data_IF_069277752697
#
_entry.id   IF_069277752697
#
_cell.length_a   1.000
_cell.length_b   1.000
_cell.length_c   1.000
_cell.angle_alpha   90.00
_cell.angle_beta   90.00
_cell.angle_gamma   90.00
#
_symmetry.space_group_name_H-M   'P 1'
#
loop_
_entity.id
_entity.type
_entity.pdbx_description
1 polymer ?
#
# COMPACT_ATOMS: atom_id res chain seq x y z
N UNK A 1 -6.13 12.37 -21.05
CA UNK A 1 -5.22 11.48 -20.10
C UNK A 1 -4.36 11.77 -18.67
N UNK A 2 -4.07 13.21 -18.92
CA UNK A 2 -3.74 13.67 -18.18
C UNK A 2 -4.07 14.17 -16.99
N UNK A 3 -5.77 14.22 -16.88
CA UNK A 3 -6.37 14.62 -15.91
C UNK A 3 -6.63 12.84 -14.52
N UNK A 4 -6.56 12.03 -15.85
CA UNK A 4 -6.54 10.43 -14.87
C UNK A 4 -5.32 9.69 -14.54
N UNK A 5 -3.97 10.55 -15.12
CA UNK A 5 -3.03 10.16 -14.31
C UNK A 5 -2.89 11.44 -12.96
N UNK A 6 -3.61 12.11 -13.10
CA UNK A 6 -3.39 13.57 -11.73
C UNK A 6 -4.71 12.58 -10.77
N UNK A 7 -5.66 12.14 -11.16
CA UNK A 7 -6.82 11.39 -10.18
C UNK A 7 -6.04 10.43 -9.67
N UNK A 8 -5.27 9.64 -10.40
CA UNK A 8 -4.40 8.39 -10.26
C UNK A 8 -3.77 8.64 -9.07
N UNK A 9 -2.46 10.12 -9.03
CA UNK A 9 -1.76 10.30 -8.11
C UNK A 9 -2.30 10.38 -6.65
N UNK A 10 -3.81 11.20 -6.77
CA UNK A 10 -3.69 11.20 -5.74
C UNK A 10 -4.20 10.22 -4.95
N UNK A 11 -5.27 9.43 -5.68
CA UNK A 11 -5.80 7.98 -5.22
C UNK A 11 -4.43 7.27 -4.43
N UNK A 12 -3.04 7.24 -5.16
CA UNK A 12 -2.23 6.17 -4.29
C UNK A 12 -1.92 6.88 -3.34
N UNK A 13 -1.71 8.54 -3.19
CA UNK A 13 -1.18 9.13 -1.85
C UNK A 13 -1.79 9.11 -0.61
N UNK A 14 -3.44 9.45 -1.12
CA UNK A 14 -4.21 8.71 0.16
C UNK A 14 -4.42 7.48 0.40
N UNK A 15 -3.89 6.71 -0.56
CA UNK A 15 -4.10 5.11 -0.28
C UNK A 15 -2.89 4.67 0.62
N UNK A 16 -1.40 5.70 0.45
CA UNK A 16 -0.19 4.91 0.90
C UNK A 16 -0.45 5.71 2.31
N UNK A 17 -1.09 7.05 2.27
CA UNK A 17 -1.38 7.80 3.95
C UNK A 17 -1.57 6.78 4.48
N UNK A 18 -2.87 6.21 4.40
CA UNK A 18 -4.40 5.68 5.04
C UNK A 18 -3.43 4.32 5.34
N UNK A 19 -2.51 3.63 4.12
CA UNK A 19 -2.21 2.78 4.62
C UNK A 19 -0.83 2.70 5.90
N UNK A 20 -0.06 3.82 6.03
CA UNK A 20 0.87 4.28 6.63
C UNK A 20 -0.13 4.12 8.47
N UNK A 21 -1.03 4.81 8.72
CA UNK A 21 -1.77 5.00 9.31
C UNK A 21 -2.44 3.60 9.60
N UNK A 22 -2.74 3.44 8.79
CA UNK A 22 -3.33 1.87 9.83
C UNK A 22 -2.73 1.23 10.33
N UNK A 23 -1.42 1.06 9.48
CA UNK A 23 -0.21 0.16 10.04
C UNK A 23 0.32 0.95 11.85
N UNK A 24 0.14 2.04 11.07
CA UNK A 24 0.80 2.45 13.08
C UNK A 24 -0.07 2.09 13.71
N UNK A 25 -1.59 2.75 13.87
CA UNK A 25 -2.27 1.88 14.53
C UNK A 25 -2.22 0.74 15.00
N UNK A 26 -2.35 -0.04 14.44
CA UNK A 26 -2.46 -2.05 13.93
C UNK A 26 -1.06 -2.11 15.25
N UNK A 27 0.33 -1.09 14.99
CA UNK A 27 1.04 -1.51 15.49
C UNK A 27 1.24 -1.05 17.71
N UNK A 28 0.48 0.18 17.41
CA UNK A 28 0.18 0.65 18.38
C UNK A 28 -0.85 0.26 19.46
N UNK A 29 -1.88 -0.45 18.75
CA UNK A 29 -2.93 -1.33 19.44
C UNK A 29 -2.40 -2.73 19.73
N UNK A 30 -1.70 -3.37 19.10
CA UNK A 30 -1.13 -4.77 19.42
C UNK A 30 -0.11 -4.31 20.43
N UNK A 31 0.34 -3.44 21.29
CA UNK A 31 1.35 -3.17 21.92
C UNK A 31 0.73 -2.77 23.36
N UNK A 32 -0.56 -2.52 23.01
CA UNK A 32 -1.38 -2.19 24.02
C UNK A 32 -2.40 -2.70 24.54
N UNK A 33 -2.58 -4.03 23.76
CA UNK A 33 -3.73 -5.12 23.63
C UNK A 33 -3.44 -6.35 24.31
N UNK A 34 -2.09 -7.00 23.40
CA UNK A 34 -1.49 -8.20 23.64
C UNK A 34 -0.77 -8.31 24.82
N UNK A 35 -0.72 -7.04 25.85
CA UNK A 35 -0.01 -7.36 27.27
C UNK A 35 -1.36 -7.92 28.46
N UNK A 36 -2.40 -7.14 28.29
CA UNK A 36 -3.70 -7.57 28.78
C UNK A 36 -4.17 -8.77 28.26
N UNK A 37 -3.97 -9.61 27.73
CA UNK A 37 -4.56 -10.54 26.99
C UNK A 37 -2.70 -12.15 27.10
N UNK A 38 -2.00 -11.42 27.34
CA UNK A 38 -1.21 -12.44 28.07
C UNK A 38 -1.19 -12.52 29.60
N UNK A 39 -1.52 -11.62 30.10
CA UNK A 39 -1.91 -11.77 31.59
C UNK A 39 -2.73 -12.34 32.20
N UNK A 40 -3.84 -12.76 31.09
CA UNK A 40 -5.10 -13.45 31.54
C UNK A 40 -4.80 -14.99 30.83
N UNK A 41 -3.85 -15.59 29.76
CA UNK A 41 -3.41 -16.20 29.14
C UNK A 41 -2.81 -17.20 30.29
N UNK A 42 -2.49 -18.54 29.94
CA UNK A 42 -2.24 -19.78 30.43
C UNK A 42 -0.55 -19.72 30.10
N UNK A 43 0.09 -20.13 31.61
CA UNK A 43 1.52 -19.74 31.32
C UNK A 43 2.78 -20.16 30.29
N UNK A 44 2.10 -21.24 29.72
CA UNK A 44 2.29 -22.26 28.51
C UNK A 44 1.91 -21.13 26.79
N UNK A 45 1.30 -20.73 26.68
CA UNK A 45 0.82 -19.11 25.97
C UNK A 45 1.50 -18.14 25.89
N UNK A 46 2.04 -17.89 26.70
CA UNK A 46 2.23 -16.74 27.26
C UNK A 46 3.78 -16.09 25.92
N UNK A 47 4.60 -17.27 25.58
CA UNK A 47 5.57 -17.37 24.71
C UNK A 47 4.80 -16.96 23.38
N UNK A 48 4.20 -17.03 22.83
CA UNK A 48 2.94 -16.88 21.71
C UNK A 48 3.06 -15.23 21.34
N UNK A 49 2.69 -14.63 22.23
CA UNK A 49 2.53 -13.33 22.45
C UNK A 49 3.84 -12.47 22.67
N UNK A 50 4.61 -12.79 23.36
CA UNK A 50 6.27 -12.46 23.43
C UNK A 50 6.77 -12.85 21.73
N UNK A 51 6.36 -13.70 20.61
CA UNK A 51 6.95 -13.19 19.67
C UNK A 51 5.80 -12.89 18.59
N UNK A 52 4.27 -12.92 18.71
CA UNK A 52 3.91 -12.17 17.94
C UNK A 52 3.77 -10.62 17.94
N UNK A 53 4.17 -9.85 19.07
CA UNK A 53 4.23 -8.32 19.09
C UNK A 53 5.21 -7.90 17.77
N UNK A 54 6.49 -8.38 18.31
CA UNK A 54 7.74 -8.14 16.98
C UNK A 54 7.20 -8.31 16.23
N UNK A 55 6.86 -9.71 15.40
CA UNK A 55 6.57 -10.12 14.19
C UNK A 55 5.64 -9.22 13.58
N UNK A 56 4.40 -8.79 14.42
CA UNK A 56 3.44 -7.86 13.51
C UNK A 56 3.80 -6.71 13.54
N UNK A 57 5.03 -6.64 14.15
CA UNK A 57 5.86 -4.87 14.01
C UNK A 57 6.67 -4.77 12.94
N UNK A 58 7.16 -6.10 12.71
CA UNK A 58 8.20 -6.32 11.41
C UNK A 58 7.50 -6.12 10.25
N UNK A 59 6.43 -7.29 10.13
CA UNK A 59 5.48 -6.95 9.11
C UNK A 59 5.02 -5.54 8.52
N UNK A 60 4.63 -5.20 9.67
CA UNK A 60 3.87 -3.52 9.38
C UNK A 60 4.78 -2.61 8.73
N UNK A 61 6.57 -2.56 9.43
CA UNK A 61 7.09 -1.82 8.77
C UNK A 61 7.44 -2.52 7.28
N UNK A 62 7.69 -3.84 6.82
CA UNK A 62 7.97 -4.12 5.74
C UNK A 62 6.97 -3.75 4.47
N UNK A 63 5.28 -3.82 5.19
CA UNK A 63 4.58 -3.08 4.41
C UNK A 63 4.39 -2.01 3.98
N UNK A 64 4.89 -1.01 4.88
CA UNK A 64 5.06 0.66 4.71
C UNK A 64 6.18 1.04 3.54
N UNK A 65 7.28 0.26 3.65
CA UNK A 65 8.42 0.46 3.28
C UNK A 65 8.10 0.09 1.72
N UNK A 66 7.24 -1.10 1.44
CA UNK A 66 8.02 -1.70 0.03
C UNK A 66 6.13 -1.32 -0.55
N UNK A 67 5.55 -1.17 0.05
CA UNK A 67 4.16 -1.14 -0.20
C UNK A 67 3.32 0.25 -0.12
N UNK A 68 3.90 1.39 0.73
CA UNK A 68 3.07 2.40 1.13
C UNK A 68 3.67 3.59 0.78
N UNK A 69 5.11 3.38 1.01
CA UNK A 69 6.19 4.47 0.85
C UNK A 69 5.97 4.55 -1.03
N UNK A 70 6.31 3.54 -1.88
CA UNK A 70 6.32 3.15 -2.99
C UNK A 70 4.92 3.86 -3.88
N UNK A 71 3.96 3.67 -2.82
CA UNK A 71 2.76 4.50 -3.55
C UNK A 71 2.54 5.65 -3.45
N UNK A 72 3.25 6.66 -2.40
CA UNK A 72 3.06 7.94 -2.47
C UNK A 72 4.50 8.46 -3.17
N UNK A 73 5.38 8.07 -3.22
CA UNK A 73 6.38 8.22 -4.81
C UNK A 73 5.81 8.17 -5.66
N UNK A 74 5.24 7.37 -6.57
CA UNK A 74 4.64 6.96 -7.45
C UNK A 74 3.96 7.85 -7.79
N UNK A 75 2.38 8.02 -6.95
CA UNK A 75 1.76 9.47 -6.69
C UNK A 75 2.12 10.48 -6.73
N UNK A 76 3.10 10.90 -6.32
CA UNK A 76 3.55 12.22 -6.36
C UNK A 76 4.53 12.26 -7.94
N UNK A 77 5.28 11.48 -8.20
CA UNK A 77 5.63 11.41 -9.50
C UNK A 77 4.94 11.54 -10.27
N UNK A 78 3.47 10.91 -10.81
CA UNK A 78 2.39 11.40 -11.42
C UNK A 78 2.07 12.33 -11.92
N UNK A 79 2.04 13.01 -10.33
CA UNK A 79 1.03 15.07 -10.38
C UNK A 79 2.50 15.51 -10.90
N UNK A 80 4.10 15.33 -10.69
CA UNK A 80 4.60 15.65 -11.22
C UNK A 80 5.61 14.98 -12.92
N UNK A 81 3.93 14.92 -13.74
CA UNK A 81 4.03 14.19 -14.77
C UNK A 81 5.90 13.59 -15.17
N UNK A 82 6.19 12.53 -14.34
CA UNK A 82 7.36 11.51 -14.59
C UNK A 82 6.59 10.63 -15.37
N UNK A 83 8.09 10.09 -16.76
CA UNK A 83 7.34 8.83 -16.86
C UNK A 83 7.81 7.66 -16.20
N UNK A 84 8.60 7.69 -15.46
CA UNK A 84 8.29 6.47 -14.78
C UNK A 84 7.35 6.00 -13.28
N UNK A 85 7.06 7.01 -13.56
CA UNK A 85 5.90 7.67 -12.36
C UNK A 85 4.86 6.34 -12.48
N UNK A 86 4.43 6.11 -13.73
CA UNK A 86 2.87 5.61 -14.44
C UNK A 86 3.66 3.85 -14.45
N UNK A 87 4.66 3.90 -14.38
CA UNK A 87 4.97 2.22 -14.99
C UNK A 87 5.21 1.76 -13.03
N UNK A 88 5.48 2.51 -12.16
CA UNK A 88 5.55 2.24 -10.74
C UNK A 88 4.41 1.66 -10.33
N UNK A 89 3.54 2.56 -10.33
CA UNK A 89 1.88 2.42 -9.70
C UNK A 89 1.63 1.56 -10.47
N UNK A 90 1.78 1.35 -11.79
CA UNK A 90 1.39 0.17 -12.33
C UNK A 90 1.58 -1.18 -11.66
N UNK A 91 2.60 -1.59 -11.41
CA UNK A 91 3.38 -2.39 -10.83
C UNK A 91 2.48 -2.68 -9.36
N UNK A 92 2.45 -1.63 -8.54
CA UNK A 92 1.66 -1.71 -7.27
C UNK A 92 0.26 -1.52 -7.36
N UNK A 93 -0.44 -1.47 -8.55
CA UNK A 93 -1.81 -1.41 -8.85
C UNK A 93 -1.78 -3.19 -8.82
N UNK A 94 -1.04 -3.91 -9.90
CA UNK A 94 -1.09 -5.19 -9.80
C UNK A 94 -1.26 -6.10 -8.60
N UNK A 95 -0.33 -5.43 -7.55
CA UNK A 95 -0.34 -5.81 -6.26
C UNK A 95 -1.16 -5.52 -5.35
N UNK A 96 -2.18 -4.19 -5.82
CA UNK A 96 -3.47 -3.56 -5.19
C UNK A 96 -4.66 -4.55 -5.32
N UNK A 97 -4.44 -5.36 -6.50
CA UNK A 97 -5.67 -6.55 -6.90
C UNK A 97 -6.06 -7.84 -6.26
N UNK A 98 -4.87 -7.80 -5.18
CA UNK A 98 -5.42 -8.95 -4.37
C UNK A 98 -5.65 -8.38 -2.97
N UNK A 99 -5.98 -7.28 -3.18
CA UNK A 99 -6.57 -6.39 -1.80
C UNK A 99 -8.05 -5.91 -2.12
N UNK A 100 -9.19 -7.22 -1.97
CA UNK A 100 -10.39 -7.09 -2.60
C UNK A 100 -11.29 -6.21 -1.31
N UNK A 101 -12.51 -4.97 -1.45
CA UNK A 101 -12.57 -4.64 -2.80
C UNK A 101 -12.02 -3.76 -3.41
N UNK A 102 -11.39 -2.63 -2.80
CA UNK A 102 -10.75 -1.52 -2.84
C UNK A 102 -9.50 -1.49 -3.70
N UNK A 103 -8.79 -2.44 -3.14
CA UNK A 103 -7.28 -2.16 -3.79
C UNK A 103 -8.01 -2.72 -5.42
N UNK A 104 -8.89 -4.09 -5.45
CA UNK A 104 -8.94 -4.07 -6.67
C UNK A 104 -9.55 -2.87 -8.02
N UNK A 105 -10.21 -2.19 -7.21
CA UNK A 105 -10.87 -1.11 -7.64
C UNK A 105 -9.20 -0.08 -8.26
N UNK A 106 -8.66 0.17 -7.54
CA UNK A 106 -7.37 1.00 -7.61
C UNK A 106 -6.79 0.68 -8.72
N UNK A 107 -6.77 -0.98 -8.94
CA UNK A 107 -5.28 -1.65 -9.87
C UNK A 107 -6.04 -2.13 -11.05
N UNK A 108 -7.68 -2.22 -11.18
CA UNK A 108 -8.18 -1.95 -12.36
C UNK A 108 -8.14 -0.34 -12.87
N UNK A 109 -8.30 0.66 -12.47
CA UNK A 109 -8.27 1.78 -12.74
C UNK A 109 -6.87 2.30 -13.35
N UNK A 110 -5.99 2.06 -12.62
CA UNK A 110 -4.37 1.91 -12.85
C UNK A 110 -4.21 1.41 -14.28
N UNK A 111 -4.38 0.34 -14.13
CA UNK A 111 -4.35 -0.54 -15.81
C UNK A 111 -4.89 0.27 -16.84
N UNK A 112 -6.50 0.55 -16.66
CA UNK A 112 -7.23 1.26 -17.67
C UNK A 112 -6.33 2.66 -18.30
N UNK A 113 -5.91 3.14 -17.29
CA UNK A 113 -5.34 4.05 -16.99
C UNK A 113 -3.53 4.61 -18.10
N UNK A 114 -2.86 3.42 -17.78
CA UNK A 114 -1.81 2.70 -18.56
C UNK A 114 -2.35 2.11 -19.86
N UNK A 115 -3.11 1.54 -20.14
CA UNK A 115 -3.25 1.47 -21.65
C UNK A 115 -3.91 2.05 -22.35
N UNK A 116 -4.64 3.11 -21.82
CA UNK A 116 -5.16 4.32 -22.27
C UNK A 116 -3.94 5.40 -23.16
N UNK A 117 -2.62 5.68 -21.86
CA UNK A 117 -1.58 6.28 -22.21
C UNK A 117 -0.76 5.90 -23.25
N UNK A 118 -0.59 4.34 -23.25
CA UNK A 118 0.60 4.10 -24.63
C UNK A 118 -0.45 3.80 -25.97
N UNK A 119 -2.14 3.47 -25.64
CA UNK A 119 -2.24 4.02 -27.15
C UNK A 119 -1.87 5.27 -27.56
N UNK A 120 -2.19 6.68 -26.96
CA UNK A 120 -1.44 7.59 -27.28
C UNK A 120 0.35 8.18 -28.12
N UNK A 121 0.64 7.18 -27.41
CA UNK A 121 2.07 7.57 -27.86
C UNK A 121 2.40 6.81 -29.51
N UNK A 122 2.70 7.44 -30.11
CA UNK A 122 3.24 7.09 -31.99
C UNK A 122 3.79 5.54 -31.07
N UNK A 123 3.27 4.48 -32.23
CA UNK A 123 4.01 3.22 -32.12
C UNK A 123 5.32 3.51 -33.06
N UNK A 124 6.11 3.71 -32.66
CA UNK A 124 7.67 4.13 -33.42
C UNK A 124 8.25 2.58 -33.68
N UNK A 125 7.52 1.76 -34.83
CA UNK A 125 8.03 0.77 -35.37
C UNK A 125 9.33 1.29 -35.95
#
# INVERSE_FOLDING_TARGET
>A
MENHKRILGFIYIISGSLQILGMILLATLSEVIFPFLSEQADPEAQWVFAWLIPFIRTIALGVVLVLAIPAIIGGVGLLNQKKWALTLVLVLGCLKLFSFPIGTAIGIYTIWVYAGDNKTKPQVV
#
